data_IF_419830918219
#
_entry.id   IF_419830918219
#
_cell.length_a   1.000
_cell.length_b   1.000
_cell.length_c   1.000
_cell.angle_alpha   90.00
_cell.angle_beta   90.00
_cell.angle_gamma   90.00
#
_symmetry.space_group_name_H-M   'P 1'
#
loop_
_entity.id
_entity.type
_entity.pdbx_description
1 polymer ?
#
# COMPACT_ATOMS: atom_id res chain seq x y z
N UNK A 1 -1.14 -1.37 -18.42
CA UNK A 1 -0.59 -2.01 -17.60
C UNK A 1 -0.32 -0.64 -16.16
N UNK A 2 -0.33 -1.14 -15.14
CA UNK A 2 -0.10 0.05 -13.99
C UNK A 2 1.02 0.72 -13.86
N UNK A 3 1.17 2.10 -13.42
CA UNK A 3 2.43 2.62 -13.30
C UNK A 3 2.84 3.32 -12.44
N UNK A 4 3.54 2.30 -11.03
CA UNK A 4 3.67 3.08 -9.97
C UNK A 4 3.91 4.19 -9.80
N UNK A 5 3.21 4.77 -8.86
CA UNK A 5 3.81 6.13 -8.33
C UNK A 5 3.79 5.94 -6.88
N UNK A 6 4.76 6.70 -6.23
CA UNK A 6 4.52 6.86 -4.76
C UNK A 6 3.80 7.69 -4.24
N UNK A 7 2.63 7.01 -3.16
CA UNK A 7 1.46 7.35 -2.59
C UNK A 7 0.20 7.29 -3.37
N UNK A 8 0.63 6.31 -4.06
CA UNK A 8 -0.46 5.80 -4.97
C UNK A 8 -1.49 4.79 -4.20
N UNK A 9 -2.78 4.93 -3.96
CA UNK A 9 -3.29 3.51 -3.39
C UNK A 9 -3.79 2.59 -4.36
N UNK A 10 -3.28 1.53 -3.73
CA UNK A 10 -3.79 0.45 -5.08
C UNK A 10 -4.03 -0.83 -4.50
N UNK A 11 -4.53 -1.89 -5.02
CA UNK A 11 -5.32 -3.28 -4.51
C UNK A 11 -4.75 -4.31 -5.68
N UNK A 12 -3.70 -4.72 -4.93
CA UNK A 12 -2.93 -6.21 -5.51
C UNK A 12 -3.16 -7.56 -4.96
N UNK A 13 -3.96 -8.19 -5.49
CA UNK A 13 -4.98 -9.61 -4.67
C UNK A 13 -5.72 -8.85 -3.73
N UNK A 14 -5.41 -9.69 -2.90
CA UNK A 14 -6.38 -8.93 -0.98
C UNK A 14 -5.55 -8.60 -0.54
N UNK A 15 -4.78 -7.49 -1.19
CA UNK A 15 -4.04 -6.51 -0.27
C UNK A 15 -4.00 -5.72 -1.03
N UNK A 16 -4.17 -4.19 0.36
CA UNK A 16 -4.61 -3.05 -0.44
C UNK A 16 -3.56 -1.97 0.66
N UNK A 17 -2.86 -1.42 -0.10
CA UNK A 17 -2.20 -0.47 0.58
C UNK A 17 -1.80 0.99 -0.66
N UNK A 18 -0.52 1.07 0.69
CA UNK A 18 0.50 2.83 -0.37
C UNK A 18 1.17 1.85 -0.76
N UNK A 19 1.66 2.71 -1.93
CA UNK A 19 2.80 2.71 -2.88
C UNK A 19 3.97 3.04 -2.22
N UNK A 20 4.80 2.72 -1.42
CA UNK A 20 5.84 3.54 -0.64
C UNK A 20 7.49 3.64 -2.03
N UNK A 21 7.74 2.32 -1.96
CA UNK A 21 9.37 2.40 -2.64
C UNK A 21 9.11 1.89 -3.90
N UNK A 22 9.50 2.44 -4.94
CA UNK A 22 9.88 2.05 -6.24
C UNK A 22 11.32 1.81 -6.80
N UNK A 23 11.57 0.56 -7.28
CA UNK A 23 12.53 0.38 -8.24
C UNK A 23 12.49 -0.23 -9.74
N UNK A 24 13.17 -0.62 -10.31
CA UNK A 24 13.32 -0.69 -11.79
C UNK A 24 12.07 -2.53 -11.46
N UNK A 25 12.24 -3.35 -10.64
CA UNK A 25 11.75 -4.66 -10.69
C UNK A 25 10.75 -4.68 -10.19
N UNK A 26 10.05 -3.59 -8.91
CA UNK A 26 9.12 -3.87 -8.26
C UNK A 26 8.71 -2.52 -7.29
N UNK A 27 7.50 -2.50 -6.69
CA UNK A 27 7.36 -1.51 -5.64
C UNK A 27 6.89 -2.17 -4.47
N UNK A 28 7.09 -1.21 -3.45
CA UNK A 28 6.14 -2.09 -1.99
C UNK A 28 5.34 -1.50 -1.98
N UNK A 29 4.23 -2.41 -1.35
CA UNK A 29 2.64 -2.24 -1.25
C UNK A 29 2.89 -2.02 0.62
N UNK A 30 2.53 -0.84 1.08
CA UNK A 30 2.55 -0.38 2.18
C UNK A 30 1.12 -0.72 2.94
N UNK A 31 1.03 -2.45 3.89
CA UNK A 31 -0.37 -2.49 4.04
C UNK A 31 -0.26 -2.36 5.26
N UNK A 32 -1.67 -1.46 5.89
CA UNK A 32 -2.05 -1.02 7.37
C UNK A 32 -2.23 -3.14 7.80
N UNK A 33 -1.74 -3.58 8.49
CA UNK A 33 -2.15 -4.55 9.28
C UNK A 33 -3.60 -4.06 11.00
N UNK A 34 -4.87 -4.60 10.54
CA UNK A 34 -5.22 -4.07 11.53
C UNK A 34 -5.79 -4.97 12.81
N UNK A 35 -4.82 -4.32 14.13
CA UNK A 35 -4.20 -4.87 15.37
C UNK A 35 -5.81 -5.63 15.54
N UNK A 36 -5.60 -6.59 15.53
CA UNK A 36 -6.85 -8.00 16.74
C UNK A 36 -6.96 -6.85 17.63
N UNK A 37 -8.25 -6.85 17.91
CA UNK A 37 -8.96 -6.22 18.83
C UNK A 37 -8.51 -7.01 20.33
N UNK A 38 -8.72 -6.20 21.48
CA UNK A 38 -8.14 -6.27 22.54
C UNK A 38 -7.34 -7.42 23.19
N UNK A 39 -6.21 -7.58 22.35
CA UNK A 39 -5.32 -8.83 22.88
C UNK A 39 -3.85 -7.56 22.55
N UNK A 40 -3.72 -6.56 21.80
CA UNK A 40 -2.98 -6.22 21.22
C UNK A 40 -2.64 -4.74 22.50
N UNK A 41 -1.34 -4.86 23.25
CA UNK A 41 -0.84 -3.67 23.97
C UNK A 41 -0.39 -2.63 22.45
N UNK A 42 -0.65 -1.48 23.50
CA UNK A 42 -0.76 -0.33 22.50
C UNK A 42 0.22 0.03 22.27
N UNK A 43 1.75 -0.81 22.59
CA UNK A 43 2.60 -0.55 22.14
C UNK A 43 2.80 -1.20 20.51
N UNK A 44 2.01 -2.26 20.43
CA UNK A 44 1.77 -2.98 19.04
C UNK A 44 1.03 -2.41 17.93
N UNK A 45 0.20 -0.70 18.02
CA UNK A 45 -0.72 -0.54 17.41
C UNK A 45 -0.75 -0.41 15.94
N UNK A 46 0.94 -0.59 15.24
CA UNK A 46 0.98 -0.28 14.37
C UNK A 46 2.08 -1.31 13.37
N UNK A 47 1.78 -2.17 12.90
CA UNK A 47 2.78 -2.84 11.94
C UNK A 47 2.50 -2.59 10.71
N UNK A 48 4.01 -1.85 10.19
CA UNK A 48 3.70 -1.57 8.82
C UNK A 48 4.03 -2.53 8.17
N UNK A 49 3.86 -3.53 6.92
CA UNK A 49 3.95 -4.74 6.13
C UNK A 49 4.09 -4.14 4.88
N UNK A 50 5.27 -4.31 4.48
CA UNK A 50 5.63 -4.19 3.04
C UNK A 50 5.48 -5.33 2.00
N UNK A 51 5.20 -5.37 1.06
CA UNK A 51 4.84 -6.09 0.03
C UNK A 51 5.30 -5.95 -1.36
N UNK A 52 5.77 -7.11 -1.44
CA UNK A 52 7.03 -6.77 -2.96
C UNK A 52 5.90 -7.14 -4.17
N UNK A 53 5.65 -6.03 -5.44
CA UNK A 53 4.97 -6.51 -5.81
C UNK A 53 6.17 -6.06 -7.66
N UNK A 54 6.23 -7.08 -8.11
CA UNK A 54 7.02 -7.50 -8.86
C UNK A 54 6.55 -7.12 -10.05
N UNK A 55 7.41 -6.71 -11.08
CA UNK A 55 6.51 -6.00 -12.17
C UNK A 55 6.04 -6.92 -13.09
N UNK A 56 6.13 -8.48 -13.27
CA UNK A 56 5.40 -9.00 -14.01
C UNK A 56 3.74 -8.74 -12.95
N UNK A 57 3.88 -8.02 -12.53
CA UNK A 57 1.93 -8.22 -11.46
C UNK A 57 1.65 -7.33 -11.93
N UNK A 58 2.25 -5.81 -12.52
CA UNK A 58 1.49 -5.05 -12.33
C UNK A 58 -0.03 -4.57 -13.12
N UNK A 59 -0.08 -5.45 -14.23
CA UNK A 59 -1.28 -5.83 -14.66
C UNK A 59 -2.94 -6.53 -13.75
N UNK A 60 -2.15 -6.98 -12.68
CA UNK A 60 -3.09 -7.37 -11.51
C UNK A 60 -3.42 -6.20 -10.92
N UNK A 61 -2.73 -5.15 -10.91
CA UNK A 61 -2.89 -4.06 -9.61
C UNK A 61 -4.17 -3.52 -10.21
N UNK A 62 -4.62 -2.90 -9.12
CA UNK A 62 -5.98 -2.04 -9.16
C UNK A 62 -5.62 -0.52 -8.94
N UNK A 63 -5.68 0.16 -9.78
CA UNK A 63 -5.41 1.83 -9.19
C UNK A 63 -6.80 2.47 -8.81
N UNK A 64 -6.88 2.42 -7.11
CA UNK A 64 -7.94 3.39 -6.54
C UNK A 64 -7.38 4.45 -6.28
N UNK A 65 -6.29 5.10 -6.25
CA UNK A 65 -6.29 6.81 -5.76
C UNK A 65 -4.78 6.76 -5.30
N UNK A 66 -4.98 8.76 -5.08
CA UNK A 66 -3.37 8.80 -4.68
C UNK A 66 -3.74 10.06 -3.52
N UNK A 67 -2.74 10.23 -2.92
CA UNK A 67 -2.26 10.68 -1.91
C UNK A 67 -1.30 12.02 -1.94
N UNK A 68 -1.45 13.10 -1.50
CA UNK A 68 -0.66 14.45 -1.82
C UNK A 68 0.64 13.64 -0.81
N UNK A 69 0.38 13.18 -0.04
CA UNK A 69 2.28 12.94 1.09
C UNK A 69 1.51 11.87 1.86
N UNK A 70 2.61 10.69 2.13
CA UNK A 70 2.37 10.04 3.37
C UNK A 70 2.04 10.53 4.66
N UNK A 71 1.37 11.80 4.88
CA UNK A 71 0.98 12.41 6.23
C UNK A 71 -0.35 12.86 5.77
N UNK A 72 -0.90 12.87 4.75
CA UNK A 72 -1.95 13.01 4.07
C UNK A 72 -2.65 12.09 4.87
N UNK A 73 -3.90 12.45 5.44
CA UNK A 73 -5.10 11.45 5.91
C UNK A 73 -6.12 11.58 4.86
N UNK A 74 -6.13 12.23 3.86
CA UNK A 74 -7.47 12.02 2.56
C UNK A 74 -6.09 11.70 1.34
N UNK A 75 -6.89 11.39 0.30
CA UNK A 75 -6.88 11.09 -1.12
C UNK A 75 -7.97 11.39 -2.16
N UNK A 76 -7.52 11.75 -3.25
CA UNK A 76 -8.75 11.54 -4.36
C UNK A 76 -8.82 10.09 -4.31
N UNK A 77 -10.03 9.65 -4.97
CA UNK A 77 -10.40 8.84 -4.97
C UNK A 77 -10.95 8.64 -6.54
N UNK A 78 -10.33 7.15 -7.04
CA UNK A 78 -10.49 7.51 -8.66
C UNK A 78 -12.42 6.95 -9.35
#
# INVERSE_FOLDING_TARGET
MYQPTVNDRVQWREHEGWVYIITDEYFTLEVATKPKEDNLLPIHKKHHVLILVFNNEYDNVVYLGHRQSQYDDTYTTV
#
